data_IF_542881537691
#
_entry.id   IF_542881537691
#
_cell.length_a   1.000
_cell.length_b   1.000
_cell.length_c   1.000
_cell.angle_alpha   90.00
_cell.angle_beta   90.00
_cell.angle_gamma   90.00
#
_symmetry.space_group_name_H-M   'P 1'
#
loop_
_entity.id
_entity.type
_entity.pdbx_description
1 polymer ?
#
# COMPACT_ATOMS: atom_id res chain seq x y z
N UNK A 1 10.46 -18.89 -18.47
CA UNK A 1 10.07 -18.48 -17.34
C UNK A 1 8.97 -19.43 -17.36
N UNK A 2 8.75 -20.28 -16.17
CA UNK A 2 7.43 -21.37 -15.66
C UNK A 2 6.49 -20.69 -15.15
N UNK A 3 5.49 -19.49 -15.84
CA UNK A 3 4.38 -18.93 -15.16
C UNK A 3 3.74 -19.70 -14.19
N UNK A 4 3.78 -20.19 -13.20
CA UNK A 4 3.05 -20.75 -12.10
C UNK A 4 1.91 -19.86 -11.50
N UNK A 5 0.63 -19.53 -12.94
CA UNK A 5 -0.28 -18.30 -12.22
C UNK A 5 -0.80 -18.92 -10.91
N UNK A 6 -1.10 -20.26 -10.49
CA UNK A 6 -1.36 -20.44 -9.14
C UNK A 6 -0.95 -19.37 -8.28
N UNK A 7 0.46 -19.93 -8.36
CA UNK A 7 1.24 -18.98 -7.57
C UNK A 7 0.76 -17.62 -6.96
N UNK A 8 0.72 -16.66 -8.66
CA UNK A 8 0.32 -15.53 -8.96
C UNK A 8 -0.74 -15.16 -8.21
N UNK A 9 -1.98 -16.34 -8.39
CA UNK A 9 -2.83 -15.99 -7.51
C UNK A 9 -3.40 -15.75 -6.25
N UNK A 10 -2.66 -16.81 -5.91
CA UNK A 10 -2.30 -17.10 -4.21
C UNK A 10 -1.39 -15.90 -3.46
N UNK A 11 -0.96 -15.10 -4.27
CA UNK A 11 -0.28 -13.94 -3.65
C UNK A 11 -1.06 -12.13 -4.18
N UNK A 12 -2.23 -12.51 -5.08
CA UNK A 12 -3.11 -11.34 -5.09
C UNK A 12 -3.76 -11.65 -3.95
N UNK A 13 -4.49 -12.52 -3.66
CA UNK A 13 -5.23 -13.45 -2.41
C UNK A 13 -4.93 -12.27 -1.02
N UNK A 14 -3.04 -12.74 -0.89
CA UNK A 14 -2.46 -12.43 0.19
C UNK A 14 -2.40 -11.00 0.59
N UNK A 15 -1.84 -10.43 -0.75
CA UNK A 15 -2.16 -8.76 -0.95
C UNK A 15 -3.10 -8.09 -0.76
N UNK A 16 -4.46 -8.71 -1.23
CA UNK A 16 -6.06 -8.51 -0.75
C UNK A 16 -5.86 -8.29 0.51
N UNK A 17 -5.73 -9.66 1.34
CA UNK A 17 -5.68 -9.74 2.48
C UNK A 17 -4.89 -8.35 3.77
N UNK A 18 -3.84 -8.42 3.33
CA UNK A 18 -2.65 -7.45 3.55
C UNK A 18 -3.84 -5.88 3.34
N UNK A 19 -3.87 -5.47 2.59
CA UNK A 19 -4.84 -3.93 2.09
C UNK A 19 -5.50 -4.11 2.85
N UNK A 20 -6.49 -5.24 3.19
CA UNK A 20 -8.08 -5.01 4.24
C UNK A 20 -7.43 -4.71 5.09
N UNK A 21 -6.46 -5.30 5.85
CA UNK A 21 -6.20 -5.32 7.33
C UNK A 21 -5.53 -3.77 7.68
N UNK A 22 -4.67 -3.07 6.40
CA UNK A 22 -4.49 -1.86 6.93
C UNK A 22 -5.38 -0.61 6.66
N UNK A 23 -6.40 -1.20 5.46
CA UNK A 23 -7.57 -0.29 5.60
C UNK A 23 -8.63 -0.09 7.19
N UNK A 24 -8.60 -1.43 7.20
CA UNK A 24 -9.22 -1.51 8.98
C UNK A 24 -8.48 -0.70 10.10
N UNK A 25 -7.08 -0.98 10.22
CA UNK A 25 -6.37 -0.25 11.09
C UNK A 25 -6.46 1.61 10.54
N UNK A 26 -6.29 1.77 9.29
CA UNK A 26 -6.39 3.12 9.02
C UNK A 26 -7.41 4.17 8.93
N UNK A 27 -8.68 2.95 9.13
CA UNK A 27 -10.01 3.90 10.11
C UNK A 27 -10.10 4.84 10.53
N UNK A 28 -9.65 4.82 11.36
CA UNK A 28 -9.33 5.66 12.47
C UNK A 28 -8.38 6.44 12.66
N UNK A 29 -6.88 6.12 11.77
CA UNK A 29 -5.68 6.89 11.70
C UNK A 29 -5.06 7.58 10.83
N UNK A 30 -4.29 8.50 11.18
CA UNK A 30 -3.16 9.08 9.57
C UNK A 30 -2.32 8.45 9.43
N UNK A 31 -1.41 7.84 10.24
CA UNK A 31 -0.17 7.28 10.03
C UNK A 31 -0.51 5.79 10.40
N UNK A 32 0.59 4.65 10.48
CA UNK A 32 0.42 3.55 11.32
C UNK A 32 1.05 3.93 12.52
N UNK A 33 1.44 4.71 12.84
CA UNK A 33 2.08 5.09 14.71
C UNK A 33 1.96 6.20 14.78
N UNK A 34 0.73 6.35 15.91
CA UNK A 34 0.48 8.03 16.68
C UNK A 34 0.14 8.97 15.28
N UNK A 35 0.64 10.25 15.27
CA UNK A 35 -0.06 11.21 14.36
C UNK A 35 1.06 12.09 13.68
N UNK A 36 2.40 11.13 13.46
CA UNK A 36 2.88 11.62 12.44
C UNK A 36 3.98 10.80 11.18
N UNK A 37 4.36 10.77 10.51
CA UNK A 37 5.15 9.95 9.90
C UNK A 37 6.28 9.62 10.83
N UNK A 38 6.46 8.46 10.55
CA UNK A 38 7.35 7.44 11.56
C UNK A 38 7.90 6.31 10.23
N UNK A 39 9.03 5.98 10.62
CA UNK A 39 9.72 5.09 10.02
C UNK A 39 8.75 3.49 9.28
N UNK A 40 7.98 3.54 10.40
CA UNK A 40 7.28 2.44 9.66
C UNK A 40 6.06 2.92 8.17
N UNK A 41 5.43 4.07 8.36
CA UNK A 41 5.37 4.44 7.51
C UNK A 41 6.30 4.34 5.94
N UNK A 42 7.51 4.53 5.86
CA UNK A 42 8.50 4.96 5.09
C UNK A 42 8.86 3.56 4.31
N UNK A 43 8.65 2.32 5.58
CA UNK A 43 9.18 0.62 5.25
C UNK A 43 7.98 0.41 4.02
N UNK A 44 6.39 0.65 4.82
CA UNK A 44 5.05 -0.14 4.34
C UNK A 44 5.10 0.71 3.01
N UNK A 45 5.38 1.81 2.97
CA UNK A 45 4.98 2.69 1.82
C UNK A 45 6.10 2.42 0.42
N UNK A 46 7.19 2.01 0.66
CA UNK A 46 8.61 1.70 0.17
C UNK A 46 7.89 -0.13 -0.53
N UNK A 47 7.61 -0.45 0.49
CA UNK A 47 7.36 -2.26 -0.27
C UNK A 47 6.35 -2.10 -0.86
N UNK A 48 5.26 -1.18 -1.01
CA UNK A 48 4.02 -1.67 -1.47
C UNK A 48 4.17 -0.85 -2.75
N UNK A 49 5.25 0.59 -2.86
CA UNK A 49 5.55 1.26 -4.43
C UNK A 49 5.38 0.14 -5.81
N UNK A 50 6.02 -0.85 -5.38
CA UNK A 50 6.38 -1.73 -7.27
C UNK A 50 4.57 -2.35 -6.97
N UNK A 51 4.41 -2.48 -5.87
CA UNK A 51 2.45 -3.09 -6.42
C UNK A 51 1.69 -2.10 -6.92
N UNK A 52 1.84 -0.90 -6.49
CA UNK A 52 1.20 0.25 -6.82
C UNK A 52 1.47 1.02 -8.12
N UNK A 53 2.78 0.49 -8.72
CA UNK A 53 2.78 0.90 -9.73
C UNK A 53 2.54 -0.05 -11.29
N UNK A 54 2.65 -1.69 -10.66
CA UNK A 54 2.73 -2.38 -11.29
C UNK A 54 1.38 -2.82 -11.43
N UNK A 55 1.15 -3.58 -10.83
CA UNK A 55 -0.18 -4.91 -10.04
C UNK A 55 -1.32 -4.48 -9.78
N UNK A 56 -1.59 -3.16 -9.11
CA UNK A 56 -2.74 -2.78 -8.29
C UNK A 56 -3.53 -1.88 -9.27
N UNK A 57 -4.80 -2.34 -9.95
CA UNK A 57 -5.69 -1.82 -10.80
C UNK A 57 -6.78 -0.61 -10.04
N UNK A 58 -7.13 0.17 -10.72
CA UNK A 58 -8.11 1.26 -9.99
C UNK A 58 -9.45 0.14 -9.32
N UNK A 59 -10.25 -0.52 -10.08
CA UNK A 59 -10.55 -1.50 -9.42
C UNK A 59 -10.64 -2.10 -8.85
N UNK A 60 -8.93 -2.64 -8.49
CA UNK A 60 -8.66 -3.50 -7.06
C UNK A 60 -8.57 -2.79 -5.83
N UNK A 61 -8.10 -1.62 -5.90
CA UNK A 61 -7.43 -0.23 -5.33
C UNK A 61 -8.87 -0.11 -4.36
N UNK A 62 -10.20 0.08 -5.59
CA UNK A 62 -11.16 0.63 -4.92
C UNK A 62 -11.95 0.19 -3.71
N UNK A 63 -11.67 -1.42 -3.38
CA UNK A 63 -12.18 -1.99 -2.03
C UNK A 63 -11.14 -1.58 -0.82
N UNK A 64 -10.13 -0.39 -1.11
CA UNK A 64 -9.54 0.06 0.17
C UNK A 64 -9.27 1.42 0.40
N UNK A 65 -9.88 1.99 0.59
CA UNK A 65 -9.92 3.42 0.47
C UNK A 65 -9.09 4.25 1.13
N UNK A 66 -9.22 3.49 2.58
CA UNK A 66 -8.40 4.35 3.56
C UNK A 66 -6.44 4.15 3.66
N UNK A 67 -6.23 2.84 3.16
CA UNK A 67 -4.72 2.73 2.65
C UNK A 67 -4.75 3.29 1.46
N UNK A 68 -5.56 3.75 0.54
CA UNK A 68 -5.41 4.64 -0.89
C UNK A 68 -4.91 5.52 -0.19
N UNK A 69 -5.77 6.40 0.63
CA UNK A 69 -5.86 7.52 1.35
C UNK A 69 -4.49 7.80 1.63
N UNK A 70 -3.80 7.38 2.67
CA UNK A 70 -2.58 6.97 3.73
C UNK A 70 -1.66 6.95 2.41
N UNK A 71 -1.83 6.19 1.44
CA UNK A 71 -0.47 6.27 0.20
C UNK A 71 -0.41 7.25 -0.35
N UNK A 72 -1.79 7.95 -0.57
CA UNK A 72 -1.10 9.18 -1.59
C UNK A 72 -0.77 9.92 -0.40
N UNK A 73 -1.34 9.78 1.01
CA UNK A 73 -0.92 11.30 1.60
C UNK A 73 0.91 11.16 1.49
N UNK A 74 1.24 10.12 2.15
CA UNK A 74 2.73 9.86 2.33
C UNK A 74 3.54 9.89 1.08
N UNK A 75 3.20 9.03 -0.29
CA UNK A 75 4.04 9.91 -1.67
C UNK A 75 3.84 11.43 -1.81
N UNK A 76 2.74 12.22 -1.57
CA UNK A 76 2.60 13.44 -1.62
C UNK A 76 4.00 14.47 -0.81
N UNK A 77 3.98 13.51 0.09
CA UNK A 77 4.86 14.87 1.38
C UNK A 77 6.16 15.18 0.36
N UNK A 78 7.00 16.28 0.90
CA UNK A 78 8.11 16.81 -0.05
C UNK A 78 9.24 15.46 -0.18
N UNK A 79 9.48 14.50 1.05
CA UNK A 79 10.58 14.20 1.70
C UNK A 79 10.49 12.60 0.92
N UNK A 80 9.28 12.10 0.38
CA UNK A 80 8.83 11.10 -0.53
C UNK A 80 9.18 11.11 -1.76
N UNK A 81 8.61 12.57 -2.27
CA UNK A 81 8.76 12.72 -3.82
C UNK A 81 10.10 13.44 -4.05
N UNK A 82 10.77 13.59 -2.93
CA UNK A 82 12.33 13.83 -3.38
C UNK A 82 13.03 12.07 -3.43
N UNK A 83 12.89 11.21 -3.50
CA UNK A 83 13.26 10.18 -3.58
C UNK A 83 12.52 8.84 -3.74
N UNK A 84 11.12 9.08 -4.21
CA UNK A 84 10.23 7.72 -4.48
C UNK A 84 9.59 8.16 -5.56
N UNK A 85 9.61 9.13 -6.07
CA UNK A 85 8.67 9.90 -7.02
C UNK A 85 9.67 10.39 -8.07
#
# INVERSE_FOLDING_TARGET
>A
MHHNKQATENAKEEVRQILGLLDAHMKTRTFLVGEQVTLADITVVCTLLWLYKQVLEPSFRQAFPNTNRWFLTCINQPQFRAHLV
#
